data_IF_778568717243
#
_entry.id   IF_778568717243
#
_cell.length_a   1.000
_cell.length_b   1.000
_cell.length_c   1.000
_cell.angle_alpha   90.00
_cell.angle_beta   90.00
_cell.angle_gamma   90.00
#
_symmetry.space_group_name_H-M   'P 1'
#
loop_
_entity.id
_entity.type
_entity.pdbx_description
1 polymer ?
#
# COMPACT_ATOMS: atom_id res chain seq x y z
N UNK A 1 -11.29 4.89 -23.93
CA UNK A 1 -11.87 5.06 -22.59
C UNK A 1 -11.27 4.01 -21.32
N UNK A 2 -10.71 3.37 -21.30
CA UNK A 2 -10.06 2.44 -20.27
C UNK A 2 -9.06 3.47 -19.44
N UNK A 3 -8.12 3.97 -20.32
CA UNK A 3 -6.84 5.11 -20.19
C UNK A 3 -7.02 5.62 -19.61
N UNK A 4 -8.42 6.68 -19.81
CA UNK A 4 -9.48 7.58 -19.34
C UNK A 4 -10.05 7.38 -17.57
N UNK A 5 -10.40 6.66 -17.96
CA UNK A 5 -10.81 5.72 -16.32
C UNK A 5 -9.72 5.93 -15.53
N UNK A 6 -8.37 5.30 -16.14
CA UNK A 6 -7.49 5.09 -15.01
C UNK A 6 -6.62 6.17 -14.77
N UNK A 7 -6.41 7.43 -15.28
CA UNK A 7 -6.16 8.35 -15.40
C UNK A 7 -6.61 9.14 -14.34
N UNK A 8 -8.10 9.27 -14.49
CA UNK A 8 -9.01 9.86 -13.49
C UNK A 8 -9.41 9.55 -12.18
N UNK A 9 -9.17 7.55 -12.07
CA UNK A 9 -8.86 6.92 -11.00
C UNK A 9 -7.30 7.35 -9.75
N UNK A 10 -6.91 7.58 -10.98
CA UNK A 10 -5.17 8.07 -10.21
C UNK A 10 -5.10 9.42 -9.86
N UNK A 11 -5.60 10.59 -10.54
CA UNK A 11 -5.36 11.67 -10.28
C UNK A 11 -6.23 11.92 -8.82
N UNK A 12 -7.45 11.27 -8.76
CA UNK A 12 -8.34 11.43 -7.58
C UNK A 12 -7.85 10.68 -6.34
N UNK A 13 -6.79 9.71 -6.76
CA UNK A 13 -6.41 8.77 -5.12
C UNK A 13 -5.85 9.87 -4.04
N UNK A 14 -5.01 11.00 -4.53
CA UNK A 14 -4.31 11.79 -3.08
C UNK A 14 -5.02 12.99 -2.86
N UNK A 15 -5.96 13.55 -3.82
CA UNK A 15 -6.78 14.15 -3.28
C UNK A 15 -8.40 13.39 -2.40
N UNK A 16 -8.41 12.53 -3.34
CA UNK A 16 -10.13 11.50 -2.07
C UNK A 16 -9.35 11.10 -0.90
N UNK A 17 -7.61 10.92 -0.48
CA UNK A 17 -7.20 9.85 0.66
C UNK A 17 -6.94 11.34 1.58
N UNK A 18 -7.13 12.75 1.18
CA UNK A 18 -6.59 14.13 1.79
C UNK A 18 -8.37 14.22 2.31
N UNK A 19 -9.34 14.07 1.44
CA UNK A 19 -10.58 14.70 1.33
C UNK A 19 -11.12 13.56 2.58
N UNK A 20 -10.82 12.46 2.72
CA UNK A 20 -11.74 11.32 3.29
C UNK A 20 -11.06 11.62 4.95
N UNK A 21 -9.39 11.96 4.83
CA UNK A 21 -8.55 12.31 6.03
C UNK A 21 -9.38 13.01 6.54
N UNK A 22 -9.63 14.45 6.22
CA UNK A 22 -9.98 16.23 6.62
C UNK A 22 -11.52 15.61 7.00
N UNK A 23 -12.53 15.01 6.37
CA UNK A 23 -13.85 14.98 6.55
C UNK A 23 -14.78 13.50 7.04
N UNK A 24 -13.85 12.78 6.57
CA UNK A 24 -14.54 11.26 6.94
C UNK A 24 -13.46 10.18 7.58
N UNK A 25 -12.12 10.92 8.46
CA UNK A 25 -11.37 10.38 8.57
C UNK A 25 -11.47 8.40 9.19
N UNK A 26 -12.57 8.35 9.77
CA UNK A 26 -13.05 7.00 10.08
C UNK A 26 -12.59 5.97 9.07
N UNK A 27 -13.21 6.22 7.58
CA UNK A 27 -13.01 5.61 6.30
C UNK A 27 -11.77 5.57 6.25
N UNK A 28 -11.34 6.22 6.51
CA UNK A 28 -9.23 5.85 6.16
C UNK A 28 -8.41 5.25 7.55
N UNK A 29 -9.14 4.82 8.65
CA UNK A 29 -8.68 4.27 9.77
C UNK A 29 -8.62 2.65 9.45
N UNK A 30 -6.97 1.86 9.56
CA UNK A 30 -6.97 0.50 9.68
C UNK A 30 -6.32 0.41 10.78
N UNK A 31 -6.15 -0.62 11.17
CA UNK A 31 -5.81 -1.61 12.39
C UNK A 31 -6.20 -1.85 13.34
N UNK A 32 -5.88 -1.60 14.63
CA UNK A 32 -7.18 -1.90 15.66
C UNK A 32 -8.47 -1.31 16.06
N UNK A 33 -9.19 -1.13 15.14
CA UNK A 33 -10.21 -0.96 15.02
C UNK A 33 -11.33 -1.86 15.35
N UNK A 34 -12.60 -1.48 15.89
CA UNK A 34 -14.27 -2.50 16.43
C UNK A 34 -14.67 -3.41 15.41
N UNK A 35 -14.71 -2.68 14.11
CA UNK A 35 -15.11 -3.22 13.28
C UNK A 35 -14.69 -3.57 11.95
N UNK A 36 -15.11 -4.37 10.93
CA UNK A 36 -14.70 -4.46 9.52
C UNK A 36 -13.91 -6.05 9.81
N UNK A 37 -12.90 -6.30 8.45
CA UNK A 37 -12.55 -7.60 8.16
C UNK A 37 -11.15 -7.42 8.47
N UNK A 38 -10.49 -9.01 8.56
CA UNK A 38 -9.28 -9.12 8.71
C UNK A 38 -8.51 -8.53 8.14
N UNK A 39 -7.17 -7.72 8.39
CA UNK A 39 -6.00 -7.44 7.97
C UNK A 39 -5.42 -8.54 6.84
N UNK A 40 -5.26 -9.91 7.95
CA UNK A 40 -4.57 -11.17 7.47
C UNK A 40 -5.78 -11.60 5.53
N UNK A 41 -6.58 -10.76 4.99
CA UNK A 41 -7.32 -11.04 4.07
C UNK A 41 -6.31 -10.04 2.95
N UNK A 42 -5.64 -9.60 3.40
CA UNK A 42 -4.36 -8.67 2.45
C UNK A 42 -4.14 -9.78 1.37
N UNK A 43 -3.79 -11.11 1.59
CA UNK A 43 -3.36 -12.02 0.69
C UNK A 43 -4.12 -12.18 -0.68
N UNK A 44 -5.47 -11.31 -0.68
CA UNK A 44 -6.48 -11.76 -1.76
C UNK A 44 -6.19 -10.56 -2.44
N UNK A 45 -5.89 -9.34 -2.37
CA UNK A 45 -5.38 -8.23 -3.22
C UNK A 45 -4.49 -8.83 -3.42
N UNK A 46 -3.57 -9.03 -2.69
CA UNK A 46 -2.42 -9.35 -3.31
C UNK A 46 -2.03 -10.84 -4.54
N UNK A 47 -2.67 -11.87 -4.59
CA UNK A 47 -3.21 -12.80 -5.18
C UNK A 47 -3.77 -12.43 -6.38
N UNK A 48 -5.16 -11.60 -6.26
CA UNK A 48 -5.33 -10.97 -7.53
C UNK A 48 -4.58 -10.39 -8.33
N UNK A 49 -3.74 -9.20 -7.62
CA UNK A 49 -2.55 -8.86 -8.53
C UNK A 49 -2.15 -9.46 -8.98
N UNK A 50 -1.55 -10.75 -8.72
CA UNK A 50 -0.49 -11.48 -9.23
C UNK A 50 -1.01 -12.41 -10.15
N UNK A 51 -2.33 -12.65 -10.30
CA UNK A 51 -3.36 -13.42 -11.18
C UNK A 51 -3.57 -12.37 -12.52
N UNK A 52 -3.75 -11.38 -11.78
CA UNK A 52 -4.13 -10.28 -13.14
C UNK A 52 -2.84 -9.72 -13.99
N UNK A 53 -1.48 -10.19 -13.07
CA UNK A 53 0.01 -9.67 -14.05
C UNK A 53 0.25 -10.88 -14.81
N UNK A 54 -0.22 -11.65 -14.68
CA UNK A 54 -0.24 -13.10 -15.58
C UNK A 54 -1.49 -13.52 -16.70
N UNK A 55 -2.51 -12.92 -16.40
CA UNK A 55 -3.54 -12.60 -17.88
C UNK A 55 -3.33 -11.33 -18.62
N UNK A 56 -2.52 -10.52 -17.79
CA UNK A 56 -2.01 -9.12 -18.60
C UNK A 56 -0.72 -9.46 -18.43
N UNK A 57 0.37 -10.20 -19.83
CA UNK A 57 1.43 -10.49 -19.53
C UNK A 57 2.17 -9.07 -18.96
N UNK A 58 2.37 -9.16 -18.35
CA UNK A 58 3.11 -8.13 -17.43
C UNK A 58 4.62 -8.66 -17.25
N UNK A 59 5.29 -8.46 -18.22
CA UNK A 59 6.84 -9.45 -18.04
C UNK A 59 7.98 -8.39 -17.03
N UNK A 60 7.54 -6.69 -16.90
CA UNK A 60 8.65 -6.03 -16.09
C UNK A 60 8.74 -7.00 -14.72
N UNK A 61 9.54 -5.96 -13.95
CA UNK A 61 9.93 -6.46 -12.60
C UNK A 61 9.19 -5.92 -11.75
N UNK A 62 7.44 -5.37 -11.81
CA UNK A 62 6.39 -5.16 -11.02
C UNK A 62 5.32 -6.61 -10.54
N UNK A 63 5.90 -7.61 -11.67
CA UNK A 63 4.97 -8.55 -11.05
C UNK A 63 5.87 -9.60 -10.22
N UNK A 64 7.73 -9.00 -9.65
CA UNK A 64 8.35 -9.68 -8.60
C UNK A 64 7.79 -9.00 -7.06
N UNK A 65 7.17 -7.58 -7.20
CA UNK A 65 6.82 -6.75 -6.41
C UNK A 65 5.75 -7.45 -6.01
N UNK A 66 4.70 -7.75 -6.83
CA UNK A 66 3.59 -8.53 -6.52
C UNK A 66 3.66 -9.68 -5.85
N UNK A 67 4.19 -10.50 -6.58
CA UNK A 67 4.76 -12.04 -5.79
C UNK A 67 5.15 -11.45 -4.64
N UNK A 68 5.96 -10.87 -4.21
CA UNK A 68 7.30 -10.72 -3.01
C UNK A 68 5.90 -9.83 -1.88
N UNK A 69 4.86 -9.24 -1.84
CA UNK A 69 4.01 -8.78 -1.56
C UNK A 69 3.37 -9.70 -1.11
N UNK A 70 2.61 -10.59 -2.10
CA UNK A 70 1.92 -11.54 -1.22
C UNK A 70 2.37 -12.59 -0.82
N UNK A 71 3.62 -13.70 -0.75
CA UNK A 71 4.76 -14.23 -0.07
C UNK A 71 4.62 -13.29 1.71
N UNK A 72 4.80 -12.29 1.18
CA UNK A 72 4.93 -11.40 2.77
C UNK A 72 3.54 -11.46 3.58
N UNK A 73 2.76 -11.47 2.94
CA UNK A 73 1.50 -11.48 3.58
C UNK A 73 0.63 -12.78 3.82
N UNK A 74 1.09 -13.75 3.38
CA UNK A 74 1.10 -15.28 3.64
C UNK A 74 1.89 -15.38 4.93
N UNK A 75 3.36 -15.15 5.23
CA UNK A 75 4.32 -15.53 5.98
C UNK A 75 4.30 -14.36 7.26
N UNK A 76 3.97 -13.01 7.07
CA UNK A 76 3.91 -11.68 7.71
C UNK A 76 2.18 -11.48 8.55
N UNK A 77 1.80 -12.28 9.43
CA UNK A 77 0.94 -12.65 9.78
C UNK A 77 0.38 -11.03 10.69
N UNK A 78 -0.77 -10.27 10.16
CA UNK A 78 -1.07 -9.40 11.02
C UNK A 78 -1.81 -10.16 12.27
N UNK A 79 -1.63 -9.03 13.65
CA UNK A 79 -2.54 -9.76 14.80
C UNK A 79 -4.40 -9.74 14.28
N UNK A 80 -4.92 -10.65 15.09
CA UNK A 80 -6.58 -11.09 14.87
C UNK A 80 -7.01 -9.78 15.12
N UNK A 81 -6.72 -9.02 15.79
CA UNK A 81 -6.88 -7.29 16.28
C UNK A 81 -7.11 -6.32 15.29
N UNK A 82 -6.51 -6.80 13.91
CA UNK A 82 -5.81 -5.58 13.11
C UNK A 82 -6.87 -6.40 11.82
N UNK A 83 -7.71 -4.74 11.87
CA UNK A 83 -8.81 -5.07 10.90
C UNK A 83 -8.67 -3.85 9.90
N UNK A 84 -9.32 -4.35 8.65
CA UNK A 84 -9.61 -2.66 7.84
C UNK A 84 -10.81 -2.99 7.70
N UNK A 85 -11.67 -1.63 6.86
CA UNK A 85 -12.85 -1.71 6.85
C UNK A 85 -13.29 -2.01 4.95
N UNK A 86 -14.06 -2.63 4.45
CA UNK A 86 -14.74 -3.33 3.61
C UNK A 86 -13.99 -2.58 2.19
N UNK A 87 -14.32 -1.08 2.26
CA UNK A 87 -13.72 -0.14 1.25
C UNK A 87 -12.78 -0.23 0.89
N UNK A 88 -11.69 -0.30 1.68
CA UNK A 88 -10.28 -0.37 1.69
C UNK A 88 -9.61 -1.75 1.03
N UNK A 89 -10.74 -3.15 1.16
CA UNK A 89 -10.58 -3.92 0.18
C UNK A 89 -10.99 -3.45 -1.23
N UNK A 90 -11.79 -3.44 -1.32
CA UNK A 90 -12.70 -2.95 -2.70
C UNK A 90 -11.33 -2.12 -3.04
N UNK A 91 -11.53 -1.12 -2.76
CA UNK A 91 -10.49 -0.41 -3.11
C UNK A 91 -8.99 -0.34 -3.45
N UNK A 92 -8.53 -1.42 -2.95
CA UNK A 92 -7.36 -2.00 -3.19
C UNK A 92 -7.06 -3.17 -4.42
N UNK A 93 -8.10 -3.74 -4.51
CA UNK A 93 -8.77 -4.78 -5.93
C UNK A 93 -8.87 -3.37 -7.00
N UNK A 94 -9.48 -2.49 -6.85
CA UNK A 94 -9.81 -1.81 -7.97
C UNK A 94 -8.04 -1.02 -8.29
N UNK A 95 -7.59 -0.78 -7.36
CA UNK A 95 -5.38 0.18 -7.60
C UNK A 95 -5.10 -1.16 -8.40
N UNK A 96 -4.93 -2.10 -7.79
CA UNK A 96 -4.23 -3.60 -8.79
C UNK A 96 -5.02 -3.77 -10.12
N UNK A 97 -5.89 -3.57 -9.95
CA UNK A 97 -6.65 -3.28 -11.52
C UNK A 97 -5.60 -2.09 -12.47
N UNK A 98 -5.93 -1.03 -11.85
CA UNK A 98 -5.44 0.06 -12.53
C UNK A 98 -3.98 0.30 -12.99
N UNK A 99 -3.29 -0.83 -11.53
CA UNK A 99 -1.85 -0.12 -11.73
C UNK A 99 -1.28 -1.46 -12.93
N UNK A 100 -2.01 -2.47 -13.07
CA UNK A 100 -2.03 -3.79 -13.96
C UNK A 100 -1.81 -3.47 -15.14
N UNK A 101 -3.04 -2.64 -15.48
CA UNK A 101 -3.91 -2.20 -16.56
C UNK A 101 -2.51 -1.11 -17.22
N UNK A 102 -2.31 0.07 -16.03
CA UNK A 102 -1.08 0.90 -16.82
C UNK A 102 0.46 0.39 -17.09
N UNK A 103 0.85 -0.62 -16.18
CA UNK A 103 2.24 -1.46 -16.27
C UNK A 103 2.42 -2.28 -17.65
N UNK A 104 1.36 -3.21 -17.77
CA UNK A 104 1.15 -3.84 -19.56
C UNK A 104 1.80 -2.99 -20.50
N UNK A 105 2.81 -3.50 -20.95
CA UNK A 105 3.71 -3.18 -22.16
C UNK A 105 4.94 -2.65 -21.86
N UNK A 106 5.25 -1.59 -20.03
CA UNK A 106 6.10 -1.32 -19.82
C UNK A 106 7.27 -1.79 -19.35
N UNK A 107 8.02 -1.42 -19.92
CA UNK A 107 9.57 -2.12 -19.44
C UNK A 107 10.10 -0.92 -18.26
N UNK A 108 10.96 -2.00 -17.33
CA UNK A 108 11.82 -1.34 -16.39
C UNK A 108 13.53 -1.72 -16.62
N UNK A 109 14.15 -0.56 -16.91
CA UNK A 109 15.64 -0.70 -17.57
C UNK A 109 16.81 -1.62 -16.25
N UNK A 110 16.64 -0.67 -15.03
CA UNK A 110 17.56 -0.72 -14.08
C UNK A 110 16.77 -2.08 -12.77
N UNK A 111 16.97 -3.16 -13.49
CA UNK A 111 16.24 -3.86 -12.60
C UNK A 111 16.98 -4.59 -11.73
N UNK A 112 18.41 -4.38 -11.37
CA UNK A 112 19.44 -4.70 -9.91
C UNK A 112 18.02 -3.80 -9.22
N UNK A 113 18.37 -2.46 -9.01
CA UNK A 113 17.96 -1.46 -8.08
C UNK A 113 16.77 -2.00 -7.84
N UNK A 114 15.68 -2.57 -9.13
CA UNK A 114 14.40 -2.58 -8.28
C UNK A 114 14.30 -3.95 -7.36
N UNK A 115 15.09 -4.49 -7.76
CA UNK A 115 15.48 -6.39 -6.90
C UNK A 115 16.23 -5.81 -5.33
N UNK A 116 16.75 -4.78 -5.57
CA UNK A 116 17.41 -4.62 -4.33
C UNK A 116 16.88 -3.91 -3.56
N UNK A 117 15.37 -2.58 -4.00
CA UNK A 117 14.81 -2.33 -3.11
C UNK A 117 13.79 -3.14 -2.45
N UNK A 118 13.56 -4.13 -3.41
CA UNK A 118 12.59 -5.18 -3.17
C UNK A 118 12.86 -6.62 -1.73
N UNK A 119 14.34 -6.31 -1.68
CA UNK A 119 15.05 -6.84 -0.77
C UNK A 119 14.80 -6.38 0.36
N UNK A 120 15.48 -5.42 0.10
CA UNK A 120 15.28 -4.30 1.60
C UNK A 120 13.48 -3.70 1.98
N UNK A 121 12.72 -3.91 1.58
CA UNK A 121 11.36 -3.74 1.18
C UNK A 121 10.91 -4.84 2.68
N UNK A 122 11.57 -6.11 1.74
CA UNK A 122 11.43 -7.57 2.73
C UNK A 122 11.76 -7.62 4.07
N UNK A 123 12.98 -6.93 4.20
CA UNK A 123 13.95 -6.96 5.37
C UNK A 123 12.99 -5.98 6.06
N UNK A 124 12.75 -4.77 5.80
CA UNK A 124 12.03 -3.70 6.87
C UNK A 124 10.61 -4.61 7.20
N UNK A 125 9.87 -4.98 6.80
CA UNK A 125 9.02 -5.94 6.85
C UNK A 125 8.76 -6.76 7.87
N UNK A 126 10.29 -7.80 7.61
CA UNK A 126 10.70 -8.42 8.84
C UNK A 126 10.96 -7.80 10.27
N UNK A 127 11.70 -6.10 10.15
CA UNK A 127 11.99 -5.77 11.22
C UNK A 127 10.48 -5.47 12.10
N UNK A 128 9.45 -4.92 11.45
CA UNK A 128 8.03 -4.45 11.78
C UNK A 128 7.57 -5.41 12.63
N UNK A 129 7.22 -6.66 11.52
CA UNK A 129 6.75 -7.49 11.86
C UNK A 129 6.73 -8.80 13.45
N UNK A 130 8.17 -9.15 12.82
CA UNK A 130 8.99 -9.67 13.50
C UNK A 130 9.53 -9.20 15.00
N UNK A 131 10.60 -8.10 14.57
CA UNK A 131 11.34 -7.80 15.52
C UNK A 131 10.51 -6.54 16.46
N UNK A 132 9.76 -5.89 15.87
CA UNK A 132 8.89 -4.92 16.24
C UNK A 132 9.81 -3.17 16.70
N UNK A 133 10.21 -3.70 15.43
CA UNK A 133 11.59 -2.48 15.44
C UNK A 133 11.47 -1.54 14.26
N UNK A 134 11.58 -0.03 14.17
CA UNK A 134 11.82 0.66 12.95
C UNK A 134 10.11 0.76 12.72
N UNK A 135 8.90 0.87 12.91
CA UNK A 135 7.76 0.71 12.49
C UNK A 135 7.37 1.62 11.09
N UNK A 136 7.84 3.00 10.84
CA UNK A 136 8.18 3.06 9.53
C UNK A 136 9.09 2.56 8.31
N UNK A 137 10.22 1.70 8.78
CA UNK A 137 11.02 2.23 7.70
C UNK A 137 10.54 1.31 6.22
N UNK A 138 9.42 0.55 6.62
CA UNK A 138 8.57 -0.21 5.43
C UNK A 138 8.42 0.72 4.54
N UNK A 139 7.61 2.14 5.01
CA UNK A 139 6.93 3.17 4.47
C UNK A 139 7.85 3.70 3.38
N UNK A 140 9.18 3.94 4.14
CA UNK A 140 10.58 4.73 3.37
C UNK A 140 10.50 3.80 1.89
N UNK A 141 10.90 2.71 2.23
CA UNK A 141 11.06 1.82 1.55
C UNK A 141 9.98 1.45 -0.25
N UNK A 142 9.09 1.41 0.69
CA UNK A 142 7.71 1.64 -0.60
C UNK A 142 7.64 2.72 -1.06
N UNK A 143 8.08 3.85 -0.46
CA UNK A 143 8.26 5.34 -1.36
C UNK A 143 9.36 5.40 -2.16
N UNK A 144 10.72 4.98 -2.13
CA UNK A 144 11.46 4.29 -2.54
C UNK A 144 11.22 3.41 -4.29
N UNK A 145 10.59 2.41 -4.24
CA UNK A 145 10.02 1.90 -5.18
C UNK A 145 8.84 2.56 -5.84
N UNK A 146 8.13 2.81 -5.67
CA UNK A 146 7.39 4.10 -6.18
C UNK A 146 7.71 5.30 -6.88
N UNK A 147 9.12 5.97 -6.38
CA UNK A 147 9.51 6.62 -6.97
C UNK A 147 10.58 5.84 -7.90
N UNK A 148 11.17 4.85 -7.79
CA UNK A 148 12.21 4.41 -9.02
C UNK A 148 10.99 3.87 -10.19
N UNK A 149 9.88 3.50 -9.43
CA UNK A 149 8.74 3.14 -11.15
C UNK A 149 8.23 4.40 -11.41
N UNK A 150 8.12 5.40 -11.16
CA UNK A 150 8.01 6.99 -11.74
C UNK A 150 9.45 7.02 -12.44
N UNK A 151 10.47 7.24 -11.89
CA UNK A 151 11.66 7.31 -12.66
C UNK A 151 11.67 6.43 -14.04
N UNK A 152 11.68 5.26 -14.03
CA UNK A 152 11.77 4.39 -14.86
C UNK A 152 10.64 4.77 -16.33
N UNK A 153 9.40 4.81 -15.89
CA UNK A 153 8.16 5.30 -16.82
C UNK A 153 8.21 6.60 -16.77
N UNK A 154 8.60 7.27 -16.20
CA UNK A 154 8.01 8.77 -16.53
C UNK A 154 6.66 9.22 -17.04
N UNK A 155 5.96 8.41 -16.65
CA UNK A 155 4.24 8.54 -17.08
C UNK A 155 3.49 9.14 -15.82
N UNK A 156 2.66 10.36 -16.30
CA UNK A 156 1.57 11.30 -14.83
C UNK A 156 0.77 10.04 -14.17
N UNK A 157 0.67 9.28 -14.62
CA UNK A 157 -0.22 8.27 -13.56
C UNK A 157 0.60 8.04 -12.52
N UNK A 158 2.33 7.13 -13.04
CA UNK A 158 2.73 6.72 -11.33
C UNK A 158 3.77 7.90 -11.10
N UNK A 159 3.37 9.45 -11.62
CA UNK A 159 3.56 10.48 -10.72
C UNK A 159 2.58 11.09 -9.52
N UNK A 160 1.08 10.38 -10.07
CA UNK A 160 -0.27 10.36 -8.75
C UNK A 160 -0.19 9.30 -8.45
N UNK A 161 0.16 8.02 -8.39
CA UNK A 161 0.41 7.13 -7.51
C UNK A 161 1.83 7.70 -6.84
N UNK A 162 2.97 7.98 -6.97
CA UNK A 162 3.50 8.38 -6.60
C UNK A 162 3.04 9.65 -4.92
N UNK A 163 2.38 10.55 -5.77
CA UNK A 163 1.38 11.65 -5.26
C UNK A 163 1.06 10.74 -4.08
N UNK A 164 0.18 9.48 -4.32
CA UNK A 164 -1.13 9.58 -3.17
C UNK A 164 -0.13 8.32 -2.27
N UNK A 165 0.58 7.85 -2.85
CA UNK A 165 1.33 6.63 -1.51
C UNK A 165 2.01 7.32 -0.66
N UNK A 166 2.86 8.52 -0.83
CA UNK A 166 3.00 10.33 -0.07
C UNK A 166 2.06 10.06 0.89
N UNK A 167 0.71 10.73 0.52
CA UNK A 167 -0.46 11.34 1.12
C UNK A 167 -0.85 9.63 2.22
N UNK A 168 -1.07 8.67 1.42
CA UNK A 168 -1.41 7.56 2.16
C UNK A 168 -0.29 7.16 3.47
N UNK A 169 0.34 7.67 3.61
CA UNK A 169 2.10 7.33 4.58
C UNK A 169 1.74 8.27 5.54
N UNK A 170 1.68 9.58 5.06
CA UNK A 170 1.42 10.50 5.96
C UNK A 170 0.23 10.52 6.71
N UNK A 171 -1.09 10.01 5.72
CA UNK A 171 -2.33 10.02 6.51
C UNK A 171 -2.06 8.81 8.01
N UNK A 172 -1.50 7.63 6.98
CA UNK A 172 -1.46 6.21 8.27
C UNK A 172 -0.55 6.71 9.52
N UNK A 173 0.89 7.57 8.82
CA UNK A 173 1.38 7.89 10.27
C UNK A 173 0.83 8.53 11.63
N UNK A 174 0.07 9.70 10.80
CA UNK A 174 -1.00 10.84 11.74
C UNK A 174 -1.99 9.40 12.69
N UNK A 175 -2.57 8.90 11.73
CA UNK A 175 -4.14 7.79 12.55
C UNK A 175 -3.21 7.24 13.63
N UNK A 176 -1.76 6.74 12.81
CA UNK A 176 -1.48 6.09 14.15
C UNK A 176 -1.01 6.75 15.46
N UNK A 177 -0.25 7.94 15.19
CA UNK A 177 0.24 8.92 16.74
C UNK A 177 -1.22 9.13 17.25
N UNK A 178 -1.96 9.51 16.12
CA UNK A 178 -3.56 9.95 16.89
C UNK A 178 -3.74 8.85 17.70
N UNK A 179 -3.78 7.84 17.63
CA UNK A 179 -4.46 6.59 18.48
C UNK A 179 -3.74 6.18 19.94
N UNK A 180 -2.26 6.47 19.59
CA UNK A 180 -1.29 6.14 20.47
C UNK A 180 -1.83 7.13 22.30
N UNK A 181 -2.06 8.17 21.32
CA UNK A 181 -2.16 9.95 22.17
C UNK A 181 -3.30 9.07 23.12
N UNK A 182 -4.40 9.13 22.47
CA UNK A 182 -5.63 8.40 22.90
C UNK A 182 -5.49 7.95 23.99
N UNK A 183 -4.78 6.40 23.51
CA UNK A 183 -4.48 5.56 24.77
C UNK A 183 -4.01 5.58 26.05
N UNK A 184 -3.22 6.53 26.14
CA UNK A 184 -2.05 7.29 26.99
C UNK A 184 -2.97 8.45 27.81
N UNK A 185 -4.09 9.30 27.62
CA UNK A 185 -4.86 9.81 28.08
C UNK A 185 -5.94 9.02 28.81
N UNK A 186 -6.44 8.00 27.88
CA UNK A 186 -7.19 7.09 28.84
C UNK A 186 -6.76 6.26 29.89
N UNK A 187 -5.17 5.69 29.86
CA UNK A 187 -4.57 5.44 31.35
C UNK A 187 -4.20 6.16 31.82
N UNK A 188 -4.25 7.52 31.71
CA UNK A 188 -3.72 8.34 32.84
C UNK A 188 -5.31 8.68 33.71
N UNK A 189 -6.38 8.81 32.78
CA UNK A 189 -7.87 9.05 33.68
C UNK A 189 -8.56 8.05 34.77
N UNK A 190 -7.46 7.02 34.16
CA UNK A 190 -8.11 5.72 35.49
C UNK A 190 -7.29 5.49 36.16
N UNK A 191 -6.43 6.34 36.96
CA UNK A 191 -5.34 6.15 38.04
C UNK A 191 -6.00 7.31 38.52
#
# INVERSE_FOLDING_TARGET
MICLAIDVYLIVLPFGTLFLYAFANEATKHGYIAGGISKNYFKYFYLYGVVLSVILPIENMYRIHLFRRLIETVVFKYSSRSRMRLIHFIHGMAYYTCMCLHMHGKTIMHTKMFLLLNIAHFAAHYCVFVRKQYIYSHYAIELMIHMHLWMEIRSMQLLFNLAYAVVFVGVSIANREALKNRKYVLYKSKK
#
